data_IF_374962502486
#
_entry.id   IF_374962502486
#
_cell.length_a   1.000
_cell.length_b   1.000
_cell.length_c   1.000
_cell.angle_alpha   90.00
_cell.angle_beta   90.00
_cell.angle_gamma   90.00
#
_symmetry.space_group_name_H-M   'P 1'
#
loop_
_entity.id
_entity.type
_entity.pdbx_description
1 polymer ?
#
# COMPACT_ATOMS: atom_id res chain seq x y z
N UNK A 1 -11.83 7.36 -1.55
CA UNK A 1 -10.97 6.07 -2.31
C UNK A 1 -9.61 7.02 -2.71
N UNK A 2 -8.64 6.69 -2.15
CA UNK A 2 -7.52 7.27 -2.80
C UNK A 2 -6.62 6.30 -2.85
N UNK A 3 -5.63 6.52 -4.14
CA UNK A 3 -4.98 5.04 -4.29
C UNK A 3 -3.91 6.00 -5.15
N UNK A 4 -2.62 5.49 -4.69
CA UNK A 4 -1.48 5.75 -4.70
C UNK A 4 -0.28 6.02 -5.74
N UNK A 5 -0.43 6.51 -6.54
CA UNK A 5 0.40 7.34 -6.94
C UNK A 5 0.78 8.52 -6.60
N UNK A 6 0.38 9.16 -5.81
CA UNK A 6 0.40 10.68 -4.88
C UNK A 6 -0.30 10.68 -3.42
N UNK A 7 0.49 9.19 -2.49
CA UNK A 7 -0.52 8.89 -1.30
C UNK A 7 -0.19 9.72 -0.01
N UNK A 8 0.81 10.73 -0.13
CA UNK A 8 1.34 11.40 0.31
C UNK A 8 0.68 13.47 0.28
N UNK A 9 0.27 13.61 1.16
CA UNK A 9 0.00 15.33 0.42
C UNK A 9 0.54 15.94 -0.53
N UNK A 10 2.14 16.35 0.39
CA UNK A 10 3.63 16.95 -0.30
C UNK A 10 3.46 16.54 -2.15
N UNK A 11 3.62 15.52 -2.32
CA UNK A 11 3.76 14.61 -3.77
C UNK A 11 2.39 15.05 -4.65
N UNK A 12 1.13 15.27 -3.85
CA UNK A 12 0.10 15.82 -4.45
C UNK A 12 0.31 16.83 -5.60
N UNK A 13 1.11 17.82 -4.55
CA UNK A 13 1.22 19.35 -4.97
C UNK A 13 2.36 19.24 -6.10
N UNK A 14 3.33 18.22 -5.50
CA UNK A 14 4.27 17.96 -7.50
C UNK A 14 3.59 17.62 -8.24
N UNK A 15 2.62 16.65 -8.16
CA UNK A 15 1.98 15.59 -9.06
C UNK A 15 0.73 16.26 -9.61
N UNK A 16 0.50 17.92 -9.63
CA UNK A 16 -0.62 18.57 -9.66
C UNK A 16 -0.94 18.18 -10.95
N UNK A 17 0.06 18.25 -11.63
CA UNK A 17 -0.26 18.80 -13.35
C UNK A 17 0.01 17.47 -14.28
N UNK A 18 0.59 16.62 -13.87
CA UNK A 18 0.29 15.51 -14.41
C UNK A 18 -1.06 14.48 -13.79
N UNK A 19 -1.60 15.46 -12.44
CA UNK A 19 -2.90 14.22 -12.02
C UNK A 19 -4.13 15.77 -13.02
N UNK A 20 -3.67 16.79 -13.45
CA UNK A 20 -4.79 17.68 -14.40
C UNK A 20 -4.67 17.19 -15.69
N UNK A 21 -3.89 16.30 -16.04
CA UNK A 21 -3.56 15.91 -17.53
C UNK A 21 -4.30 14.31 -17.45
N UNK A 22 -4.06 13.36 -16.41
CA UNK A 22 -5.24 11.94 -16.57
C UNK A 22 -6.30 12.46 -16.19
N UNK A 23 -6.75 11.53 -17.38
CA UNK A 23 -8.42 11.77 -17.56
C UNK A 23 -9.15 11.10 -16.48
N UNK A 24 -8.72 9.98 -15.51
CA UNK A 24 -9.03 9.49 -14.06
C UNK A 24 -8.79 10.40 -13.22
N UNK A 25 -7.34 11.33 -12.68
CA UNK A 25 -7.58 12.26 -11.63
C UNK A 25 -7.69 13.64 -11.71
N UNK A 26 -8.16 14.34 -13.09
CA UNK A 26 -8.46 15.16 -13.11
C UNK A 26 -9.53 16.15 -12.46
N UNK A 27 -10.39 14.93 -11.66
CA UNK A 27 -11.27 15.56 -10.66
C UNK A 27 -10.76 15.62 -9.56
N UNK A 28 -9.86 15.30 -9.05
CA UNK A 28 -9.38 15.68 -7.83
C UNK A 28 -9.33 16.78 -6.91
N UNK A 29 -9.65 17.24 -6.14
CA UNK A 29 -9.64 18.12 -5.38
C UNK A 29 -9.08 19.72 -6.41
N UNK A 30 -7.44 19.43 -5.98
CA UNK A 30 -6.07 20.15 -5.76
C UNK A 30 -6.02 20.20 -7.46
N UNK A 31 -6.47 19.35 -8.49
CA UNK A 31 -6.59 19.79 -9.96
C UNK A 31 -7.42 21.02 -10.40
N UNK A 32 -8.60 20.32 -9.20
CA UNK A 32 -9.88 21.66 -9.72
C UNK A 32 -9.80 23.07 -9.04
N UNK A 33 -8.56 22.86 -7.89
CA UNK A 33 -8.20 23.97 -7.67
C UNK A 33 -9.55 24.41 -6.35
N UNK A 34 -10.17 23.52 -5.94
CA UNK A 34 -10.79 23.40 -4.82
C UNK A 34 -10.18 23.43 -3.39
N UNK A 35 -8.74 22.68 -3.28
CA UNK A 35 -8.12 22.74 -2.27
C UNK A 35 -6.25 23.38 -2.36
N UNK A 36 -6.39 24.63 -2.18
CA UNK A 36 -4.91 25.12 -2.16
C UNK A 36 -3.81 24.86 -1.70
N UNK A 37 -2.44 24.39 -2.62
CA UNK A 37 -1.58 23.65 -2.07
C UNK A 37 -0.45 24.10 -0.84
N UNK A 38 -1.47 25.13 -0.47
CA UNK A 38 -1.05 25.59 0.55
C UNK A 38 -1.32 25.16 2.35
N UNK A 39 -2.39 24.49 1.86
CA UNK A 39 -2.98 24.07 2.98
C UNK A 39 -2.67 22.54 2.86
N UNK A 40 -2.53 22.51 1.59
CA UNK A 40 -2.09 20.76 1.84
C UNK A 40 -0.56 20.78 2.14
N UNK A 41 0.72 21.91 2.12
CA UNK A 41 1.52 21.68 2.33
C UNK A 41 1.51 22.02 4.07
N UNK A 42 0.91 23.00 4.10
CA UNK A 42 0.40 23.26 6.33
C UNK A 42 0.90 21.39 6.97
N UNK A 43 -0.49 21.27 6.21
CA UNK A 43 -1.11 19.84 6.53
C UNK A 43 -0.16 19.06 6.53
N UNK A 44 0.26 18.65 5.74
CA UNK A 44 2.27 18.07 5.57
C UNK A 44 3.16 18.17 6.77
N UNK A 45 3.17 19.35 6.77
CA UNK A 45 4.38 19.84 7.80
C UNK A 45 3.87 19.95 9.26
N UNK A 46 2.31 20.20 9.59
CA UNK A 46 1.78 19.85 10.68
C UNK A 46 1.99 18.47 10.96
N UNK A 47 1.51 17.72 9.95
CA UNK A 47 1.62 15.86 10.28
C UNK A 47 2.89 15.55 10.37
N UNK A 48 3.79 15.94 9.68
CA UNK A 48 4.97 15.77 9.82
C UNK A 48 5.78 16.04 11.25
N UNK A 49 5.52 17.64 12.12
CA UNK A 49 5.47 17.64 13.16
C UNK A 49 4.90 17.04 14.34
N UNK A 50 4.23 16.66 13.81
CA UNK A 50 2.88 15.52 15.46
C UNK A 50 3.99 14.47 14.71
N UNK A 51 3.95 13.62 13.60
CA UNK A 51 4.99 12.14 13.83
C UNK A 51 5.78 12.17 14.26
N UNK A 52 6.64 13.16 14.55
CA UNK A 52 7.97 13.28 15.13
C UNK A 52 8.29 13.39 16.47
N UNK A 53 7.23 14.40 17.03
CA UNK A 53 6.70 14.48 18.44
C UNK A 53 6.03 13.23 18.72
N UNK A 54 5.12 12.48 18.13
CA UNK A 54 4.87 11.21 18.54
C UNK A 54 5.57 10.07 19.01
N UNK A 55 6.95 10.14 17.93
CA UNK A 55 7.70 9.27 17.84
C UNK A 55 8.50 9.34 19.04
N UNK A 56 9.16 10.70 19.34
CA UNK A 56 9.87 10.97 20.61
C UNK A 56 9.55 10.52 21.90
N UNK A 57 7.83 10.20 21.79
CA UNK A 57 7.39 10.18 23.23
C UNK A 57 7.54 8.43 23.34
N UNK A 58 7.93 7.40 22.42
CA UNK A 58 7.43 6.39 22.12
C UNK A 58 9.26 5.56 22.60
N UNK A 59 10.20 5.61 21.87
CA UNK A 59 11.50 5.04 22.27
C UNK A 59 12.29 6.07 21.49
N UNK A 60 13.64 5.37 21.84
CA UNK A 60 14.92 6.05 21.04
C UNK A 60 14.89 5.17 19.79
N UNK A 61 14.75 4.57 19.63
CA UNK A 61 15.14 3.44 18.19
C UNK A 61 13.96 4.28 17.46
N UNK A 62 12.43 4.13 17.34
CA UNK A 62 11.72 4.53 17.23
C UNK A 62 12.04 6.48 16.49
N UNK A 63 12.64 7.17 17.62
CA UNK A 63 12.95 8.26 16.96
C UNK A 63 13.78 8.40 15.71
N UNK A 64 14.93 7.62 15.94
CA UNK A 64 15.89 7.25 15.31
C UNK A 64 15.70 6.89 13.58
N UNK A 65 14.56 6.37 13.65
CA UNK A 65 14.29 5.50 12.04
C UNK A 65 12.86 6.38 12.11
N UNK A 66 12.11 7.20 12.72
CA UNK A 66 11.24 8.61 12.08
C UNK A 66 11.65 8.59 10.96
N UNK A 67 12.58 9.84 10.89
CA UNK A 67 13.34 10.52 9.51
C UNK A 67 13.30 9.60 8.74
N UNK A 68 13.61 7.91 8.28
CA UNK A 68 13.94 7.41 7.38
C UNK A 68 12.43 6.90 6.88
N UNK A 69 11.74 6.70 7.93
CA UNK A 69 9.77 6.48 7.32
C UNK A 69 9.62 7.25 6.45
N UNK A 70 9.88 8.78 7.14
CA UNK A 70 9.58 9.82 6.47
C UNK A 70 10.24 10.11 5.33
N UNK A 71 11.31 10.30 5.10
CA UNK A 71 11.84 10.50 3.50
C UNK A 71 11.58 9.23 2.79
N UNK A 72 11.26 8.04 3.24
CA UNK A 72 11.15 7.25 2.16
C UNK A 72 9.49 7.12 1.48
N UNK A 73 8.13 7.13 2.28
CA UNK A 73 7.11 7.98 2.12
C UNK A 73 7.05 9.06 1.29
N UNK A 74 8.27 10.00 1.30
CA UNK A 74 7.82 10.68 0.23
C UNK A 74 8.82 10.34 -1.44
N UNK A 75 9.64 9.39 -1.11
CA UNK A 75 10.76 9.10 -1.98
C UNK A 75 9.73 8.38 -3.16
N UNK A 76 9.21 7.10 -2.22
CA UNK A 76 8.29 6.23 -2.80
C UNK A 76 7.63 6.72 -3.78
N UNK A 77 7.15 8.50 -3.95
CA UNK A 77 5.98 8.45 -4.95
C UNK A 77 6.91 9.00 -6.14
N UNK A 78 8.36 8.97 -6.33
CA UNK A 78 9.25 9.43 -7.54
C UNK A 78 9.66 8.40 -8.14
N UNK A 79 9.59 6.97 -7.29
CA UNK A 79 10.10 5.51 -7.91
C UNK A 79 9.73 5.27 -9.44
N UNK A 80 8.29 5.82 -9.63
CA UNK A 80 7.49 5.82 -11.16
C UNK A 80 8.34 6.07 -12.35
N UNK A 81 9.31 7.06 -12.34
CA UNK A 81 10.24 8.03 -12.81
C UNK A 81 11.85 7.21 -13.17
N UNK A 82 11.26 5.83 -12.18
CA UNK A 82 13.15 5.67 -12.48
C UNK A 82 13.01 3.97 -12.89
N UNK A 83 11.94 3.55 -11.84
CA UNK A 83 12.13 2.15 -12.22
C UNK A 83 10.09 1.49 -12.28
N UNK A 84 10.31 0.51 -13.25
CA UNK A 84 8.58 -0.38 -13.29
C UNK A 84 8.39 -1.29 -12.11
N UNK A 85 9.36 -1.17 -11.04
CA UNK A 85 9.15 -1.86 -9.85
C UNK A 85 8.42 -0.67 -8.87
N UNK A 86 8.24 0.38 -8.94
CA UNK A 86 7.75 0.93 -8.18
C UNK A 86 6.14 0.99 -7.57
N UNK A 87 5.68 -0.07 -7.82
CA UNK A 87 4.59 -0.72 -7.47
C UNK A 87 5.22 -1.38 -5.73
N UNK A 88 6.82 -2.08 -5.55
CA UNK A 88 7.45 -2.33 -4.48
C UNK A 88 7.35 -1.96 -3.64
N UNK A 89 8.05 -0.91 -4.03
CA UNK A 89 8.05 0.63 -3.14
C UNK A 89 6.78 1.16 -2.68
N UNK A 90 6.40 1.11 -3.46
CA UNK A 90 4.69 1.53 -2.90
C UNK A 90 4.33 0.58 -1.46
N UNK A 91 4.55 -0.49 -1.83
CA UNK A 91 3.85 -1.83 -1.20
C UNK A 91 4.91 -1.97 0.32
N UNK A 92 6.10 -1.57 -0.04
CA UNK A 92 7.19 -0.99 1.24
C UNK A 92 6.65 -0.12 2.37
N UNK A 93 6.43 1.17 1.35
CA UNK A 93 5.90 2.72 2.08
C UNK A 93 5.07 2.25 3.32
N UNK A 94 3.47 1.55 2.73
CA UNK A 94 2.57 0.55 3.37
C UNK A 94 3.24 -0.21 4.45
N UNK A 95 3.79 -0.74 4.53
CA UNK A 95 4.57 -2.14 5.52
C UNK A 95 5.53 -1.56 5.98
N UNK A 96 5.82 -0.14 6.18
CA UNK A 96 6.31 0.22 7.23
C UNK A 96 6.04 0.30 8.66
N UNK A 97 4.44 0.11 8.56
CA UNK A 97 3.99 0.29 9.18
C UNK A 97 3.83 -0.46 10.63
N UNK A 98 3.38 -1.65 10.37
CA UNK A 98 3.80 -3.17 11.24
C UNK A 98 5.08 -3.26 11.69
N UNK A 99 6.42 -3.03 11.17
CA UNK A 99 7.55 -2.77 11.58
C UNK A 99 7.72 -1.44 12.87
N UNK A 100 7.11 -0.54 12.49
CA UNK A 100 7.11 0.55 13.20
C UNK A 100 6.75 0.59 14.22
N UNK A 101 5.30 -0.43 14.18
CA UNK A 101 4.28 -0.48 15.31
C UNK A 101 4.78 -1.41 16.24
N UNK A 102 6.02 -2.34 15.89
CA UNK A 102 6.32 -3.12 16.83
C UNK A 102 7.61 -2.86 17.67
N UNK A 103 8.44 -2.06 16.55
CA UNK A 103 9.44 -0.98 17.21
C UNK A 103 9.05 -0.07 18.16
N UNK A 104 7.84 0.29 18.35
CA UNK A 104 7.23 1.72 18.92
C UNK A 104 7.05 0.70 20.25
N UNK A 105 6.33 -0.74 20.30
CA UNK A 105 6.27 -1.23 21.62
C UNK A 105 7.45 -1.97 22.29
N UNK A 106 8.08 -2.41 21.82
CA UNK A 106 9.42 -3.28 22.10
C UNK A 106 10.53 -2.82 22.18
N UNK A 107 11.10 -1.69 21.66
CA UNK A 107 12.19 -0.88 20.64
C UNK A 107 13.46 -1.73 20.64
N UNK A 108 12.92 -2.91 19.42
CA UNK A 108 13.44 -3.78 18.88
C UNK A 108 12.85 -4.05 17.18
N UNK A 109 14.11 -4.53 16.64
CA UNK A 109 13.71 -5.29 15.76
C UNK A 109 13.99 -6.29 15.62
N UNK A 110 12.55 -7.17 15.49
CA UNK A 110 13.00 -8.70 15.71
C UNK A 110 12.00 -9.37 14.41
N UNK A 111 12.15 -10.64 13.82
CA UNK A 111 11.63 -11.15 12.72
C UNK A 111 10.80 -11.79 12.28
N UNK A 112 9.93 -11.12 13.49
CA UNK A 112 8.62 -11.57 12.70
C UNK A 112 7.98 -10.63 12.80
N UNK A 113 7.94 -9.13 13.24
CA UNK A 113 7.20 -7.75 12.37
C UNK A 113 7.86 -7.96 10.76
N UNK A 114 9.24 -8.31 10.52
CA UNK A 114 9.84 -8.08 9.11
C UNK A 114 9.11 -9.67 8.32
N UNK A 115 8.63 -10.40 8.70
CA UNK A 115 7.69 -11.29 7.92
C UNK A 115 6.30 -10.63 7.45
N UNK A 116 5.72 -10.10 8.80
CA UNK A 116 4.51 -8.82 8.61
C UNK A 116 4.37 -8.26 7.21
N UNK A 117 5.94 -7.25 7.23
CA UNK A 117 6.08 -6.55 6.30
C UNK A 117 6.43 -6.75 5.27
N UNK A 118 6.87 -7.76 4.60
CA UNK A 118 6.70 -9.29 3.74
C UNK A 118 5.40 -9.16 2.83
N UNK A 119 4.91 -9.64 4.05
CA UNK A 119 3.75 -10.45 3.59
C UNK A 119 2.60 -8.55 3.22
N UNK A 120 2.64 -7.55 3.70
CA UNK A 120 2.26 -6.28 3.67
C UNK A 120 2.78 -5.75 1.94
N UNK A 121 4.17 -6.14 2.21
CA UNK A 121 4.44 -5.09 0.70
C UNK A 121 3.85 -6.16 -0.48
N UNK A 122 3.73 -7.23 -0.30
CA UNK A 122 3.66 -8.28 -1.22
C UNK A 122 1.96 -8.13 -1.87
N UNK A 123 0.86 -7.85 -0.65
CA UNK A 123 -0.08 -7.44 -0.88
C UNK A 123 -0.76 -6.20 -0.89
N UNK A 124 -0.02 -5.29 -1.03
CA UNK A 124 -0.04 -3.58 -1.25
C UNK A 124 0.48 -3.56 -2.49
N UNK A 125 1.96 -4.11 -2.68
CA UNK A 125 2.38 -4.25 -3.94
C UNK A 125 1.36 -4.82 -5.10
N UNK A 126 0.94 -5.79 -4.58
CA UNK A 126 0.10 -6.63 -5.56
C UNK A 126 -1.10 -5.74 -5.94
N UNK A 127 -2.08 -5.43 -5.33
CA UNK A 127 -2.80 -4.69 -5.76
C UNK A 127 -2.93 -3.24 -6.46
N UNK A 128 -1.51 -2.89 -6.05
CA UNK A 128 -1.05 -1.15 -7.18
C UNK A 128 -0.89 -1.58 -8.08
N UNK A 129 -0.02 -3.12 -8.59
CA UNK A 129 -0.01 -3.43 -9.62
C UNK A 129 -1.31 -3.14 -10.98
N UNK A 130 -1.95 -3.92 -10.25
CA UNK A 130 -3.49 -4.24 -10.61
C UNK A 130 -4.18 -3.22 -11.13
N UNK A 131 -4.24 -1.81 -10.19
CA UNK A 131 -4.34 -0.19 -10.12
C UNK A 131 -3.79 0.33 -11.54
N UNK A 132 -2.41 0.08 -11.69
CA UNK A 132 -1.59 0.24 -12.47
C UNK A 132 -1.84 -0.14 -13.95
N UNK A 133 -2.72 -1.03 -14.61
CA UNK A 133 -3.13 -1.75 -15.33
C UNK A 133 -4.25 -0.58 -15.95
N UNK A 134 -4.78 0.17 -15.00
CA UNK A 134 -5.93 1.00 -15.71
C UNK A 134 -5.16 2.35 -15.77
N UNK A 135 -4.15 2.69 -15.27
CA UNK A 135 -3.49 3.92 -15.76
C UNK A 135 -2.55 3.60 -17.14
N UNK A 136 -2.21 2.18 -17.68
CA UNK A 136 -1.76 1.72 -18.98
C UNK A 136 -1.45 2.71 -19.94
N UNK A 137 -2.29 3.58 -20.64
CA UNK A 137 -2.24 3.91 -21.72
C UNK A 137 -2.05 5.67 -21.60
N UNK A 138 -2.34 5.76 -20.16
CA UNK A 138 -1.83 7.13 -19.35
C UNK A 138 -0.08 7.01 -19.56
N UNK A 139 -0.01 6.25 -19.24
CA UNK A 139 1.65 5.75 -18.86
C UNK A 139 2.51 6.04 -19.89
N UNK A 140 1.83 5.06 -21.01
CA UNK A 140 2.41 5.27 -22.53
C UNK A 140 2.66 6.59 -22.68
N UNK A 141 1.70 7.24 -22.53
CA UNK A 141 1.86 8.92 -23.56
C UNK A 141 2.43 9.60 -22.47
N UNK A 142 2.78 9.44 -21.38
CA UNK A 142 3.37 10.68 -20.05
C UNK A 142 4.85 10.12 -19.50
N UNK A 143 5.04 9.46 -20.11
CA UNK A 143 6.61 8.30 -20.13
C UNK A 143 6.96 7.92 -18.67
N UNK A 144 6.08 7.70 -17.70
CA UNK A 144 5.87 6.86 -16.27
C UNK A 144 6.50 5.44 -16.76
N UNK A 145 6.91 5.28 -15.93
CA UNK A 145 7.40 3.14 -15.66
C UNK A 145 6.25 3.20 -14.57
N UNK A 146 5.52 1.59 -15.43
CA UNK A 146 5.08 0.75 -14.25
C UNK A 146 4.99 -0.77 -15.08
N UNK A 147 4.63 -1.76 -14.40
CA UNK A 147 4.97 -2.87 -14.43
C UNK A 147 4.07 -3.69 -15.67
N UNK A 148 2.56 -2.79 -16.21
CA UNK A 148 2.25 -3.03 -17.03
C UNK A 148 2.76 -2.64 -18.28
N UNK A 149 3.14 -1.79 -18.13
CA UNK A 149 3.87 -0.68 -19.14
C UNK A 149 5.08 -1.36 -19.69
N UNK A 150 6.01 -1.95 -18.87
CA UNK A 150 7.18 -3.15 -18.89
C UNK A 150 6.94 -4.31 -19.70
N UNK A 151 6.19 -4.87 -18.73
CA UNK A 151 5.65 -6.16 -19.50
C UNK A 151 4.33 -6.58 -19.77
N UNK A 152 3.22 -5.72 -20.12
CA UNK A 152 2.00 -6.01 -20.45
C UNK A 152 1.08 -6.60 -19.63
N UNK A 153 -0.37 -6.10 -20.21
CA UNK A 153 -1.62 -6.30 -18.85
C UNK A 153 -1.53 -8.09 -18.21
N UNK A 154 -1.07 -8.81 -19.25
CA UNK A 154 -1.28 -10.00 -18.82
C UNK A 154 -0.64 -10.69 -17.89
N UNK A 155 1.32 -10.27 -17.84
CA UNK A 155 2.17 -10.42 -17.07
C UNK A 155 1.72 -9.58 -16.00
N UNK A 156 1.10 -8.48 -15.63
CA UNK A 156 1.04 -7.83 -14.61
C UNK A 156 -0.10 -8.63 -13.65
N UNK A 157 -1.34 -8.82 -14.29
CA UNK A 157 -2.10 -9.83 -13.63
C UNK A 157 -1.84 -11.19 -12.81
N UNK A 158 -0.64 -12.20 -13.73
CA UNK A 158 0.19 -13.25 -13.39
C UNK A 158 0.89 -12.46 -12.03
N UNK A 159 1.62 -11.33 -12.07
CA UNK A 159 2.72 -10.69 -10.70
C UNK A 159 1.92 -10.70 -9.86
N UNK A 160 0.46 -9.48 -10.32
CA UNK A 160 -0.55 -9.26 -8.83
C UNK A 160 -0.86 -11.03 -8.58
N UNK A 161 -1.39 -11.94 -8.98
CA UNK A 161 -1.33 -12.98 -8.09
C UNK A 161 -0.21 -14.37 -7.42
N UNK A 162 0.90 -14.02 -8.00
CA UNK A 162 1.72 -14.41 -7.08
C UNK A 162 2.25 -13.64 -5.88
N UNK A 163 2.00 -12.34 -6.05
CA UNK A 163 2.43 -11.55 -4.82
C UNK A 163 1.23 -11.37 -3.80
N UNK A 164 -0.16 -11.69 -4.39
CA UNK A 164 -1.02 -12.07 -3.49
C UNK A 164 -0.57 -13.64 -2.44
N UNK A 165 -0.48 -14.47 -3.56
CA UNK A 165 -0.32 -15.35 -2.87
C UNK A 165 0.99 -15.34 -1.98
N UNK A 166 2.28 -15.01 -2.33
CA UNK A 166 3.13 -14.91 -1.30
C UNK A 166 2.79 -14.62 -0.21
N UNK A 167 1.48 -12.88 -0.19
CA UNK A 167 1.22 -12.49 1.18
C UNK A 167 0.43 -13.75 2.22
N UNK A 168 -0.06 -14.36 1.29
CA UNK A 168 -1.09 -15.51 1.69
C UNK A 168 -0.13 -16.11 2.85
N UNK A 169 0.69 -17.15 2.23
CA UNK A 169 1.56 -17.84 2.82
C UNK A 169 2.41 -17.34 3.44
N UNK A 170 3.16 -15.57 3.74
CA UNK A 170 3.62 -15.31 4.89
C UNK A 170 2.91 -14.92 5.59
N UNK A 171 1.62 -14.60 5.96
CA UNK A 171 0.44 -14.68 6.96
C UNK A 171 0.34 -16.12 7.21
N UNK A 172 0.28 -16.96 6.81
CA UNK A 172 -0.19 -18.17 7.29
C UNK A 172 0.88 -18.66 8.34
N UNK A 173 2.66 -18.29 7.55
CA UNK A 173 3.33 -18.76 8.46
C UNK A 173 4.11 -18.04 9.60
N UNK A 174 3.49 -16.76 10.15
CA UNK A 174 3.75 -15.73 10.64
C UNK A 174 2.88 -16.36 11.24
N UNK A 175 1.50 -17.10 11.25
CA UNK A 175 0.38 -17.75 12.46
C UNK A 175 0.98 -18.32 12.72
N UNK A 176 1.34 -19.32 12.45
CA UNK A 176 1.99 -20.74 12.79
C UNK A 176 3.38 -20.48 13.92
N UNK A 177 3.95 -19.29 13.54
CA UNK A 177 5.36 -19.39 14.08
C UNK A 177 5.20 -18.06 15.52
N UNK A 178 4.21 -17.39 15.10
CA UNK A 178 3.74 -16.67 16.26
C UNK A 178 3.07 -17.71 17.13
N UNK A 179 2.47 -18.57 16.95
CA UNK A 179 1.76 -19.69 17.71
C UNK A 179 0.03 -19.46 18.35
N UNK A 180 -0.57 -18.52 17.12
CA UNK A 180 -1.91 -17.82 16.89
C UNK A 180 -2.51 -18.99 17.12
N UNK A 181 -3.59 -18.86 17.67
CA UNK A 181 -5.10 -19.58 17.90
C UNK A 181 -5.79 -19.79 16.76
N UNK A 182 -6.74 -20.58 16.54
CA UNK A 182 -7.94 -20.77 16.10
C UNK A 182 -8.43 -19.72 15.32
N UNK A 183 -9.08 -18.51 16.09
CA UNK A 183 -9.73 -17.20 15.36
C UNK A 183 -8.72 -16.86 14.42
N UNK A 184 -7.25 -16.90 14.30
CA UNK A 184 -6.35 -16.13 13.36
C UNK A 184 -6.43 -16.44 12.19
N UNK A 185 -6.64 -17.78 11.86
CA UNK A 185 -6.66 -19.07 10.61
C UNK A 185 -8.00 -18.62 9.93
N UNK A 186 -9.18 -18.04 11.28
CA UNK A 186 -10.38 -17.41 10.53
C UNK A 186 -10.61 -16.81 9.86
N UNK A 187 -9.38 -15.77 10.60
CA UNK A 187 -9.51 -13.99 9.53
C UNK A 187 -8.45 -14.53 8.60
N UNK A 188 -7.45 -15.56 8.47
CA UNK A 188 -6.22 -15.77 7.43
C UNK A 188 -7.17 -16.13 6.47
N UNK A 189 -8.28 -16.99 6.37
CA UNK A 189 -9.14 -17.72 5.87
C UNK A 189 -10.00 -16.74 5.02
N UNK A 190 -10.66 -16.08 5.30
CA UNK A 190 -10.80 -15.00 4.77
C UNK A 190 -10.62 -13.85 4.07
N UNK A 191 -9.58 -13.52 4.46
CA UNK A 191 -8.58 -12.51 3.60
C UNK A 191 -8.15 -13.31 2.41
N UNK A 192 -7.93 -15.02 2.26
CA UNK A 192 -7.63 -15.88 1.12
C UNK A 192 -8.88 -15.77 0.22
N UNK A 193 -9.82 -16.21 0.70
CA UNK A 193 -11.16 -16.36 0.07
C UNK A 193 -11.00 -14.89 -0.65
N UNK A 194 -11.03 -13.63 -0.15
CA UNK A 194 -11.00 -12.35 -0.75
C UNK A 194 -10.37 -11.90 -2.01
N UNK A 195 -8.74 -12.37 -1.21
CA UNK A 195 -7.77 -12.01 -2.43
C UNK A 195 -8.02 -13.30 -4.19
N UNK A 196 -8.79 -14.02 -3.59
CA UNK A 196 -8.56 -15.02 -4.78
C UNK A 196 -10.13 -14.62 -5.26
N UNK A 197 -10.63 -13.83 -4.85
CA UNK A 197 -12.30 -13.12 -5.45
C UNK A 197 -12.24 -12.03 -6.40
N UNK A 198 -11.42 -11.78 -6.08
CA UNK A 198 -10.41 -10.31 -6.31
C UNK A 198 -9.61 -10.72 -7.95
N UNK A 199 -8.64 -11.21 -7.74
CA UNK A 199 -7.87 -11.88 -8.39
C UNK A 199 -8.77 -12.41 -10.10
N UNK A 200 -9.87 -13.18 -9.31
CA UNK A 200 -10.80 -13.73 -10.46
C UNK A 200 -11.30 -13.50 -11.09
N UNK A 201 -11.61 -11.45 -10.80
CA UNK A 201 -12.66 -11.14 -11.68
C UNK A 201 -11.44 -9.98 -12.57
N UNK A 202 -10.34 -9.89 -12.72
CA UNK A 202 -9.30 -8.80 -13.03
C UNK A 202 -8.89 -10.70 -14.41
N UNK A 203 -9.44 -9.89 -15.85
CA UNK A 203 -9.05 -10.51 -16.50
C UNK A 203 -8.22 -10.02 -18.27
N UNK A 204 -7.71 -10.22 -18.58
CA UNK A 204 -6.46 -10.04 -19.61
C UNK A 204 -6.96 -9.27 -20.73
N UNK A 205 -8.37 -9.75 -21.19
CA UNK A 205 -9.33 -9.68 -22.56
C UNK A 205 -10.37 -8.53 -21.90
N UNK A 206 -11.04 -8.60 -20.57
CA UNK A 206 -11.63 -7.90 -20.04
C UNK A 206 -11.88 -6.87 -18.50
N UNK A 207 -11.26 -6.19 -18.69
CA UNK A 207 -10.89 -4.73 -18.23
C UNK A 207 -12.14 -4.33 -17.74
N UNK A 208 -13.33 -4.58 -17.50
CA UNK A 208 -14.71 -3.74 -17.55
C UNK A 208 -14.83 -3.89 -16.11
N UNK A 209 -14.24 -4.78 -15.02
CA UNK A 209 -14.36 -4.72 -13.72
C UNK A 209 -13.25 -4.13 -13.40
N UNK A 210 -12.52 -3.91 -13.63
CA UNK A 210 -10.78 -2.80 -12.59
C UNK A 210 -11.41 -1.85 -12.07
N UNK A 211 -12.76 -1.51 -12.53
CA UNK A 211 -13.59 0.41 -12.10
C UNK A 211 -15.02 -0.66 -10.71
N UNK A 212 -14.74 -1.76 -10.90
CA UNK A 212 -15.53 -1.94 -9.79
C UNK A 212 -15.82 -1.58 -8.33
N UNK A 213 -16.73 -1.58 -6.95
CA UNK A 213 -16.55 -1.50 -6.26
C UNK A 213 -15.71 -2.62 -5.26
N UNK A 214 -15.66 -3.64 -5.59
CA UNK A 214 -14.96 -4.86 -5.24
C UNK A 214 -13.52 -4.21 -4.67
N UNK A 215 -13.28 -3.27 -5.18
CA UNK A 215 -11.93 -2.90 -4.60
C UNK A 215 -12.04 -2.37 -3.05
N UNK A 216 -13.13 -2.12 -2.84
CA UNK A 216 -13.30 -2.11 -1.02
C UNK A 216 -13.20 -3.49 -0.49
N UNK A 217 -12.78 -4.47 -0.86
CA UNK A 217 -12.42 -6.10 -0.04
C UNK A 217 -11.02 -5.80 0.36
N UNK A 218 -10.40 -4.74 -0.11
CA UNK A 218 -9.41 -4.46 0.37
C UNK A 218 -8.93 -4.31 2.28
N UNK A 219 -9.95 -3.15 2.47
CA UNK A 219 -10.48 -2.68 3.83
C UNK A 219 -11.69 -3.62 4.35
N UNK A 220 -11.80 -4.60 3.79
CA UNK A 220 -12.41 -5.79 4.78
C UNK A 220 -11.53 -6.90 5.17
N UNK A 221 -10.52 -7.25 4.19
CA UNK A 221 -9.31 -8.05 4.83
C UNK A 221 -8.45 -7.46 5.90
N UNK A 222 -8.29 -6.09 6.03
CA UNK A 222 -7.67 -5.43 7.02
C UNK A 222 -8.46 -5.46 8.32
N UNK A 223 -9.74 -5.59 8.27
CA UNK A 223 -10.33 -5.27 9.80
C UNK A 223 -10.61 -6.41 9.89
N UNK A 224 -10.95 -7.65 9.23
CA UNK A 224 -11.10 -9.01 9.34
C UNK A 224 -9.39 -9.61 10.19
N UNK A 225 -8.81 -9.06 9.12
CA UNK A 225 -7.48 -9.72 9.83
C UNK A 225 -7.18 -8.88 11.49
N UNK A 226 -7.60 -7.35 11.10
CA UNK A 226 -7.25 -6.93 13.09
C UNK A 226 -8.53 -7.89 14.32
N UNK A 227 -9.44 -8.12 13.56
CA UNK A 227 -10.79 -8.61 14.67
C UNK A 227 -9.92 -9.63 14.96
N UNK A 228 -9.60 -10.85 14.17
CA UNK A 228 -10.01 -12.09 14.22
C UNK A 228 -8.38 -12.17 15.13
N UNK A 229 -7.27 -11.20 14.73
CA UNK A 229 -6.19 -11.33 15.79
C UNK A 229 -6.34 -11.01 16.91
N UNK A 230 -6.58 -10.25 17.20
CA UNK A 230 -7.56 -9.31 18.74
C UNK A 230 -8.10 -10.80 19.22
N UNK A 231 -8.94 -11.45 18.70
CA UNK A 231 -9.67 -12.65 19.60
C UNK A 231 -8.51 -13.54 19.69
N UNK A 232 -7.81 -14.03 18.91
CA UNK A 232 -6.72 -15.14 18.80
C UNK A 232 -5.58 -14.83 20.00
N UNK A 233 -5.38 -13.56 20.33
CA UNK A 233 -4.42 -12.93 21.23
C UNK A 233 -5.29 -12.97 22.39
N UNK A 234 -6.72 -12.98 22.84
CA UNK A 234 -7.48 -12.83 23.65
C UNK A 234 -7.99 -13.99 24.49
N UNK A 235 -8.46 -14.90 23.25
CA UNK A 235 -8.81 -15.98 23.70
C UNK A 235 -8.28 -17.59 23.56
#
# INVERSE_FOLDING_TARGET
MAYAHSGCRPTRVIHRKEDAANPRTRTRHLPQGILHPIDVIGLAVVGTGVFFYAASQLNTLTLILAPVAAVYVVFYSFTKYITWACHLFLGLALAISPSAAWIAVTGRLDPEPMLLTFAVTMWAGGFDVIYGIADHDFDKQYGTNSFAKRFGIGAAIWTTRTMHLLAAAALLVLGVWMGLGFYYFIGWAIAIVLLALENSLVKADDLSKLRSPLFQYNSVISMSLLVFTILAVKL
#
